data_IF_809136769710
#
_entry.id   IF_809136769710
#
_cell.length_a   1.000
_cell.length_b   1.000
_cell.length_c   1.000
_cell.angle_alpha   90.00
_cell.angle_beta   90.00
_cell.angle_gamma   90.00
#
_symmetry.space_group_name_H-M   'P 1'
#
loop_
_entity.id
_entity.type
_entity.pdbx_description
1 polymer ?
#
# COMPACT_ATOMS: atom_id res chain seq x y z
N UNK A 1 -15.25 -17.06 -5.30
CA UNK A 1 -15.83 -15.89 -6.18
C UNK A 1 -14.48 -14.95 -6.07
N UNK A 2 -13.61 -14.27 -7.53
CA UNK A 2 -12.91 -13.52 -7.47
C UNK A 2 -13.31 -11.92 -7.51
N UNK A 3 -13.15 -11.44 -6.60
CA UNK A 3 -13.68 -10.26 -7.12
C UNK A 3 -12.74 -9.71 -8.24
N UNK A 4 -12.45 -8.76 -9.05
CA UNK A 4 -11.56 -8.19 -9.77
C UNK A 4 -11.37 -7.03 -8.93
N UNK A 5 -10.03 -6.56 -8.98
CA UNK A 5 -8.93 -5.40 -8.26
C UNK A 5 -9.56 -4.43 -8.80
N UNK A 6 -9.67 -3.43 -8.12
CA UNK A 6 -9.78 -1.92 -8.21
C UNK A 6 -9.04 -1.36 -8.98
N UNK A 7 -9.48 -0.41 -10.27
CA UNK A 7 -8.49 0.13 -11.17
C UNK A 7 -8.61 1.60 -10.57
N UNK A 8 -7.46 2.10 -9.75
CA UNK A 8 -7.11 3.45 -9.50
C UNK A 8 -6.45 4.19 -10.77
N UNK A 9 -6.87 5.15 -11.17
CA UNK A 9 -6.66 6.32 -12.57
C UNK A 9 -5.75 6.92 -12.27
N UNK A 10 -4.68 7.84 -11.42
CA UNK A 10 -4.64 8.63 -10.67
C UNK A 10 -3.59 8.35 -9.26
N UNK A 11 -2.95 9.12 -8.91
CA UNK A 11 -1.86 9.36 -7.56
C UNK A 11 -2.69 8.73 -6.84
N UNK A 12 -1.88 7.64 -5.85
CA UNK A 12 -2.62 6.58 -4.32
C UNK A 12 -1.58 7.81 -3.22
N UNK A 13 -2.21 7.91 -2.28
CA UNK A 13 -1.37 8.76 -1.40
C UNK A 13 -2.44 8.35 -0.14
N UNK A 14 -1.62 7.76 0.92
CA UNK A 14 -1.77 7.36 2.51
C UNK A 14 -0.58 8.29 3.02
N UNK A 15 -1.11 9.39 3.91
CA UNK A 15 -0.32 10.36 5.18
C UNK A 15 -0.82 9.98 6.14
N UNK A 16 -0.05 9.49 6.95
CA UNK A 16 -0.77 10.06 8.65
C UNK A 16 -1.74 9.57 8.94
N UNK A 17 -2.01 8.41 8.77
CA UNK A 17 -3.27 7.22 8.91
C UNK A 17 -2.88 6.60 10.20
N UNK A 18 -3.35 6.55 11.28
CA UNK A 18 -3.26 6.11 12.75
C UNK A 18 -4.23 5.15 12.82
N UNK A 19 -5.22 5.32 12.19
CA UNK A 19 -6.51 3.37 12.28
C UNK A 19 -5.88 2.57 11.69
N UNK A 20 -4.92 2.93 10.79
CA UNK A 20 -4.22 1.64 10.05
C UNK A 20 -5.57 1.47 8.83
N UNK A 21 -4.25 1.01 7.89
CA UNK A 21 -5.46 0.48 6.69
C UNK A 21 -4.60 -1.26 6.09
N UNK A 22 -5.69 -1.55 5.40
CA UNK A 22 -5.15 -2.79 4.66
C UNK A 22 -5.44 -1.78 3.02
N UNK A 23 -4.44 -2.14 2.13
CA UNK A 23 -4.96 -2.00 0.55
C UNK A 23 -4.51 -3.42 -0.12
N UNK A 24 -5.17 -4.55 -0.57
CA UNK A 24 -4.80 -5.39 -1.54
C UNK A 24 -5.78 -5.45 -2.75
N UNK A 25 -5.11 -5.81 -3.35
CA UNK A 25 -5.65 -6.57 -5.21
C UNK A 25 -5.73 -5.73 -5.68
N UNK A 26 -5.37 -4.62 -6.15
CA UNK A 26 -5.58 -3.14 -6.75
C UNK A 26 -4.78 -2.80 -8.24
N UNK A 27 -5.14 -2.46 -8.83
CA UNK A 27 -4.05 -1.83 -10.22
C UNK A 27 -4.49 -0.40 -10.05
N UNK A 28 -3.00 0.41 -9.63
CA UNK A 28 -3.07 1.21 -9.68
C UNK A 28 -2.26 2.32 -10.80
N UNK A 29 -2.32 2.85 -11.46
CA UNK A 29 -1.87 3.77 -12.38
C UNK A 29 -1.40 5.21 -12.25
N UNK A 30 -0.36 5.31 -11.94
CA UNK A 30 0.08 6.55 -11.08
C UNK A 30 1.30 6.53 -9.79
N UNK A 31 1.59 7.74 -9.40
CA UNK A 31 2.50 7.31 -8.29
C UNK A 31 1.99 6.74 -7.12
N UNK A 32 2.67 6.03 -6.21
CA UNK A 32 1.89 5.20 -4.88
C UNK A 32 2.86 6.36 -3.93
N UNK A 33 1.81 7.11 -2.42
CA UNK A 33 3.19 7.54 -1.69
C UNK A 33 2.41 7.05 -0.12
N UNK A 34 3.09 5.93 0.36
CA UNK A 34 3.04 5.75 1.93
C UNK A 34 3.69 6.15 2.98
N UNK A 35 3.08 7.02 3.50
CA UNK A 35 4.18 8.11 4.46
C UNK A 35 3.83 8.30 5.85
N UNK A 36 4.64 8.08 6.87
CA UNK A 36 3.82 7.93 8.38
C UNK A 36 2.59 7.41 8.51
N UNK A 37 2.07 6.52 8.60
CA UNK A 37 0.98 5.51 8.45
C UNK A 37 1.35 4.58 9.72
N UNK A 38 0.35 4.60 10.83
CA UNK A 38 0.67 3.81 12.09
C UNK A 38 -1.01 3.19 12.34
N UNK A 39 -0.29 1.97 13.15
CA UNK A 39 -2.21 1.30 13.54
C UNK A 39 -1.76 0.12 12.59
N UNK A 40 -2.75 -0.93 12.43
CA UNK A 40 -3.21 -2.13 12.73
C UNK A 40 -4.26 -2.09 11.15
N UNK A 41 -4.32 -3.50 10.90
CA UNK A 41 -5.31 -3.41 9.60
C UNK A 41 -6.46 -3.33 10.03
N UNK A 42 -7.53 -3.07 8.94
CA UNK A 42 -9.06 -3.20 9.34
C UNK A 42 -9.61 -4.07 10.26
N UNK A 43 -8.86 -5.23 10.03
CA UNK A 43 -9.47 -6.48 10.35
C UNK A 43 -8.61 -6.87 11.90
N UNK A 44 -9.14 -7.30 12.97
CA UNK A 44 -8.94 -7.36 14.29
C UNK A 44 -7.41 -8.12 14.55
N UNK A 45 -7.20 -9.07 13.36
CA UNK A 45 -5.98 -9.77 13.22
C UNK A 45 -4.80 -9.82 13.03
N UNK A 46 -5.04 -8.23 11.68
CA UNK A 46 -3.94 -7.13 11.12
C UNK A 46 -3.33 -6.56 12.39
N UNK A 47 -2.61 -6.53 12.76
CA UNK A 47 -1.50 -6.06 13.66
C UNK A 47 -0.24 -4.88 12.92
N UNK A 48 -0.47 -4.62 11.62
CA UNK A 48 0.39 -3.73 11.04
C UNK A 48 -0.48 -3.20 9.60
N UNK A 49 -0.29 -2.25 9.21
CA UNK A 49 -0.60 -1.25 8.02
C UNK A 49 -0.43 -2.93 6.53
N UNK A 50 -1.23 -2.55 5.69
CA UNK A 50 -0.86 -3.95 4.88
C UNK A 50 -0.70 -3.08 3.21
N UNK A 51 -0.27 -3.35 2.56
CA UNK A 51 0.08 -2.64 1.33
C UNK A 51 0.45 -4.69 0.84
N UNK A 52 -0.44 -5.31 -0.30
CA UNK A 52 -0.38 -6.19 -1.01
C UNK A 52 -1.27 -7.19 -1.88
N UNK A 53 -0.04 -7.87 -3.06
CA UNK A 53 -1.12 -8.19 -3.86
C UNK A 53 -1.29 -7.08 -4.70
N UNK A 54 -0.65 -5.43 -5.01
CA UNK A 54 -1.23 -4.58 -5.47
C UNK A 54 0.02 -4.57 -7.10
N UNK A 55 -0.71 -4.04 -7.93
CA UNK A 55 -0.13 -3.63 -9.41
C UNK A 55 -0.10 -2.24 -9.58
N UNK A 56 1.26 -1.61 -9.22
CA UNK A 56 1.77 -0.31 -9.27
C UNK A 56 2.17 0.11 -11.12
N UNK A 57 1.61 0.46 -11.91
CA UNK A 57 2.55 1.47 -12.75
C UNK A 57 2.70 2.73 -12.58
N UNK A 58 4.46 2.87 -11.88
CA UNK A 58 4.62 3.92 -11.61
C UNK A 58 5.35 3.87 -10.37
N UNK A 59 6.03 5.15 -9.67
CA UNK A 59 7.16 5.11 -8.81
C UNK A 59 6.49 4.78 -7.33
N UNK A 60 6.91 4.07 -6.42
CA UNK A 60 6.61 3.30 -5.49
C UNK A 60 7.58 3.72 -4.39
N UNK A 61 6.19 4.72 -2.78
CA UNK A 61 7.63 5.03 -1.92
C UNK A 61 6.83 4.95 -0.58
N UNK A 62 7.45 4.32 -0.43
CA UNK A 62 6.69 3.83 1.92
C UNK A 62 7.60 4.42 2.52
N UNK A 63 7.32 5.82 3.34
CA UNK A 63 8.68 5.92 4.34
C UNK A 63 7.78 6.23 5.93
N UNK A 64 8.45 5.97 6.93
CA UNK A 64 7.85 6.51 8.33
C UNK A 64 6.59 5.80 8.73
N UNK A 65 6.27 4.46 8.32
CA UNK A 65 5.45 3.69 8.49
C UNK A 65 5.67 2.48 9.72
N UNK A 66 4.66 2.64 10.64
CA UNK A 66 5.16 2.09 12.08
C UNK A 66 3.86 1.48 12.40
N UNK A 67 3.55 0.09 13.18
CA UNK A 67 4.63 -0.84 12.25
C UNK A 67 5.09 -1.19 11.02
N UNK A 68 6.32 -1.63 10.96
CA UNK A 68 6.75 -1.70 9.54
C UNK A 68 5.36 -2.05 8.65
N UNK A 69 5.45 -1.65 7.17
CA UNK A 69 4.44 -1.87 6.29
C UNK A 69 4.68 -3.18 6.01
N UNK A 70 3.26 -4.22 5.86
CA UNK A 70 3.24 -5.79 5.37
C UNK A 70 3.07 -5.17 3.90
N UNK A 71 4.02 -5.85 3.29
CA UNK A 71 4.12 -6.28 1.89
C UNK A 71 4.48 -7.22 0.60
N UNK A 72 4.08 -7.69 -0.05
CA UNK A 72 3.86 -9.13 -0.24
C UNK A 72 2.74 -9.03 -1.40
N UNK A 73 3.60 -9.88 -2.44
CA UNK A 73 2.94 -10.18 -4.03
C UNK A 73 2.63 -8.69 -4.81
N UNK A 74 3.51 -7.43 -4.27
CA UNK A 74 3.12 -6.46 -5.01
C UNK A 74 4.09 -6.35 -6.50
N UNK A 75 3.78 -6.01 -7.51
CA UNK A 75 4.30 -5.58 -8.90
C UNK A 75 4.30 -4.56 -9.32
N UNK A 76 5.52 -3.87 -9.37
CA UNK A 76 5.81 -2.36 -9.89
C UNK A 76 6.83 -2.22 -10.78
N UNK A 77 5.79 -1.45 -11.75
CA UNK A 77 6.52 -0.83 -12.84
C UNK A 77 6.82 0.69 -12.64
N UNK A 78 8.09 0.81 -11.73
CA UNK A 78 8.85 2.05 -11.62
C UNK A 78 9.37 1.82 -10.59
N UNK A 79 10.19 2.74 -10.23
CA UNK A 79 11.40 2.96 -9.12
C UNK A 79 10.87 2.50 -7.10
N UNK A 80 11.11 1.88 -6.74
CA UNK A 80 10.40 1.49 -5.15
C UNK A 80 11.54 2.39 -4.21
N UNK A 81 11.16 3.04 -3.16
CA UNK A 81 12.15 3.70 -2.17
C UNK A 81 11.38 3.24 -1.16
N UNK A 82 12.15 3.52 -0.07
CA UNK A 82 12.01 3.54 1.77
C UNK A 82 11.83 2.00 2.03
N UNK A 83 10.45 2.05 2.92
CA UNK A 83 10.30 0.26 3.17
C UNK A 83 9.89 -0.27 2.19
N UNK A 84 9.44 0.30 1.21
CA UNK A 84 8.75 -0.59 -0.10
C UNK A 84 10.08 -1.12 -0.97
N UNK A 85 10.93 -1.03 -0.73
CA UNK A 85 12.44 -1.52 -1.35
C UNK A 85 11.94 -3.22 -1.70
#
# INVERSE_FOLDING_TARGET
MTCAGNGVRGPLTLDADTGGFSVTGNAVTGPVRITGNSGSGPLPEESTPAFVDDQVDGPLSCDGSAPELRQSGNTVSGPRSGQCR
#
